data_IF_749186489358
#
_entry.id   IF_749186489358
#
_cell.length_a   1.000
_cell.length_b   1.000
_cell.length_c   1.000
_cell.angle_alpha   90.00
_cell.angle_beta   90.00
_cell.angle_gamma   90.00
#
_symmetry.space_group_name_H-M   'P 1'
#
loop_
_entity.id
_entity.type
_entity.pdbx_description
1 polymer ?
#
# COMPACT_ATOMS: atom_id res chain seq x y z
N UNK A 1 -11.94 14.02 -35.42
CA UNK A 1 -12.34 12.54 -34.70
C UNK A 1 -11.60 12.67 -33.68
N UNK A 2 -10.56 12.31 -34.09
CA UNK A 2 -9.16 11.80 -32.83
C UNK A 2 -9.63 13.15 -31.29
N UNK A 3 -9.38 13.92 -31.64
CA UNK A 3 -9.37 15.05 -30.54
C UNK A 3 -10.58 14.44 -29.36
N UNK A 4 -11.81 14.10 -30.43
CA UNK A 4 -12.90 14.49 -29.23
C UNK A 4 -12.53 12.67 -28.34
N UNK A 5 -12.72 11.63 -29.32
CA UNK A 5 -11.61 10.34 -28.57
C UNK A 5 -10.98 10.17 -27.74
N UNK A 6 -9.90 11.33 -27.68
CA UNK A 6 -8.92 11.27 -26.70
C UNK A 6 -8.87 12.08 -25.84
N UNK A 7 -9.81 13.35 -25.90
CA UNK A 7 -10.71 14.01 -24.82
C UNK A 7 -11.51 12.89 -23.45
N UNK A 8 -12.77 12.16 -24.64
CA UNK A 8 -13.54 11.61 -23.98
C UNK A 8 -12.63 10.07 -22.72
N UNK A 9 -11.78 9.67 -23.76
CA UNK A 9 -11.04 8.67 -23.08
C UNK A 9 -10.26 9.25 -21.74
N UNK A 10 -9.28 10.67 -21.79
CA UNK A 10 -9.03 10.95 -20.54
C UNK A 10 -9.80 11.16 -19.18
N UNK A 11 -11.09 11.97 -19.61
CA UNK A 11 -12.08 12.44 -18.48
C UNK A 11 -12.50 10.48 -18.53
N UNK A 12 -12.75 9.32 -19.07
CA UNK A 12 -13.48 8.42 -18.43
C UNK A 12 -12.37 7.81 -17.45
N UNK A 13 -11.32 7.52 -18.24
CA UNK A 13 -9.91 7.40 -17.30
C UNK A 13 -9.92 7.96 -15.82
N UNK A 14 -10.03 9.31 -15.60
CA UNK A 14 -10.06 10.18 -14.17
C UNK A 14 -11.61 9.93 -13.58
N UNK A 15 -12.62 9.75 -14.06
CA UNK A 15 -13.88 9.03 -13.38
C UNK A 15 -13.28 7.95 -12.99
N UNK A 16 -12.96 6.72 -14.05
CA UNK A 16 -12.57 5.56 -12.91
C UNK A 16 -11.48 5.68 -12.23
N UNK A 17 -10.13 6.57 -12.38
CA UNK A 17 -9.58 6.70 -10.87
C UNK A 17 -9.77 6.99 -9.64
N UNK A 18 -10.91 8.38 -9.83
CA UNK A 18 -11.35 8.53 -8.64
C UNK A 18 -11.98 7.65 -8.01
N UNK A 19 -13.18 6.85 -8.94
CA UNK A 19 -13.97 6.01 -8.43
C UNK A 19 -13.51 5.08 -7.50
N UNK A 20 -11.96 4.33 -8.04
CA UNK A 20 -11.21 3.54 -7.73
C UNK A 20 -10.84 3.91 -6.18
N UNK A 21 -10.10 5.42 -5.94
CA UNK A 21 -9.50 5.93 -5.08
C UNK A 21 -11.25 5.80 -3.98
N UNK A 22 -11.90 6.26 -3.84
CA UNK A 22 -13.28 6.67 -3.43
C UNK A 22 -13.80 4.58 -2.47
N UNK A 23 -13.56 3.95 -3.44
CA UNK A 23 -14.07 2.67 -3.13
C UNK A 23 -12.81 2.19 -2.33
N UNK A 24 -11.68 2.30 -2.56
CA UNK A 24 -10.17 2.30 -1.68
C UNK A 24 -10.39 2.57 -0.07
N UNK A 25 -11.44 3.89 -0.31
CA UNK A 25 -11.30 4.68 1.42
C UNK A 25 -13.02 4.30 2.31
N UNK A 26 -13.40 3.12 0.74
CA UNK A 26 -14.90 3.14 2.04
C UNK A 26 -14.72 1.70 2.58
N UNK A 27 -15.90 2.21 3.95
CA UNK A 27 -15.51 1.58 5.05
C UNK A 27 -15.59 -0.43 4.82
N UNK A 28 -15.91 -0.92 3.94
CA UNK A 28 -15.47 -2.15 3.54
C UNK A 28 -14.56 -2.68 3.22
N UNK A 29 -13.45 -1.76 2.54
CA UNK A 29 -12.07 -1.96 1.75
C UNK A 29 -10.77 -1.15 2.90
N UNK A 30 -11.27 -0.18 4.03
CA UNK A 30 -10.58 0.27 4.90
C UNK A 30 -9.07 -0.41 5.84
N UNK A 31 -10.18 -1.59 6.26
CA UNK A 31 -9.21 -2.70 6.97
C UNK A 31 -8.62 -3.23 6.09
N UNK A 32 -9.19 -3.82 5.19
CA UNK A 32 -8.05 -5.12 4.57
C UNK A 32 -6.60 -4.05 4.13
N UNK A 33 -6.84 -3.19 3.73
CA UNK A 33 -5.82 -1.81 3.19
C UNK A 33 -5.29 -1.84 4.27
N UNK A 34 -5.73 -1.26 5.15
CA UNK A 34 -4.98 -1.00 6.48
C UNK A 34 -3.84 -2.36 6.86
N UNK A 35 -4.20 -3.18 6.85
CA UNK A 35 -3.02 -4.57 6.96
C UNK A 35 -2.48 -4.65 6.27
N UNK A 36 -2.52 -4.54 4.81
CA UNK A 36 -2.08 -5.04 3.76
C UNK A 36 -0.67 -3.83 3.86
N UNK A 37 -1.33 -2.63 4.16
CA UNK A 37 -0.04 -1.71 4.24
C UNK A 37 1.12 -1.81 5.68
N UNK A 38 1.02 -3.10 6.13
CA UNK A 38 1.59 -3.03 6.97
C UNK A 38 2.16 -4.36 7.67
N UNK A 39 2.13 -5.25 6.61
CA UNK A 39 2.83 -6.66 5.45
C UNK A 39 4.43 -6.24 5.78
N UNK A 40 4.91 -5.17 5.34
CA UNK A 40 6.49 -5.01 4.63
C UNK A 40 6.82 -4.67 6.38
N UNK A 41 6.12 -4.61 7.51
CA UNK A 41 6.70 -4.02 8.85
C UNK A 41 5.90 -5.43 9.72
N UNK A 42 5.54 -6.54 9.15
CA UNK A 42 4.85 -7.30 10.11
C UNK A 42 6.09 -8.54 10.61
N UNK A 43 7.02 -8.18 9.64
CA UNK A 43 8.40 -9.06 9.90
C UNK A 43 8.97 -8.19 11.11
N UNK A 44 9.61 -9.28 12.04
CA UNK A 44 10.67 -8.55 12.84
C UNK A 44 11.67 -7.56 12.60
N UNK A 45 11.82 -6.25 12.53
CA UNK A 45 12.93 -5.37 12.36
C UNK A 45 14.44 -6.42 11.81
N UNK A 46 15.05 -6.21 10.78
CA UNK A 46 16.49 -6.80 10.38
C UNK A 46 17.25 -6.10 11.05
N UNK A 47 17.08 -5.74 12.21
CA UNK A 47 18.13 -5.47 13.42
C UNK A 47 18.82 -6.45 13.92
N UNK A 48 19.81 -7.01 13.42
CA UNK A 48 20.61 -8.01 14.37
C UNK A 48 20.29 -7.46 15.80
N UNK A 49 19.71 -8.67 16.56
CA UNK A 49 19.05 -8.51 18.27
C UNK A 49 20.69 -8.14 18.87
N UNK A 50 21.12 -7.00 19.27
CA UNK A 50 21.84 -6.79 19.67
C UNK A 50 22.24 -7.31 21.10
N UNK A 51 21.15 -7.71 21.56
CA UNK A 51 20.93 -8.77 22.81
C UNK A 51 20.87 -10.16 22.82
N UNK A 52 20.88 -10.71 21.32
CA UNK A 52 21.94 -12.26 21.14
C UNK A 52 22.88 -11.87 20.94
N UNK A 53 23.38 -11.04 20.08
CA UNK A 53 24.50 -11.00 19.84
C UNK A 53 25.93 -10.93 21.45
N UNK A 54 24.93 -9.96 22.28
CA UNK A 54 25.65 -9.93 23.78
C UNK A 54 25.52 -11.05 24.60
N UNK A 55 24.79 -11.98 24.50
CA UNK A 55 24.65 -13.40 24.85
C UNK A 55 25.76 -14.48 24.84
N UNK A 56 26.05 -14.29 23.47
CA UNK A 56 26.85 -14.88 23.00
C UNK A 56 28.42 -15.21 23.29
N UNK A 57 28.79 -13.71 23.23
CA UNK A 57 30.06 -13.21 23.65
C UNK A 57 30.64 -13.07 25.10
N UNK A 58 29.64 -13.18 26.59
CA UNK A 58 29.80 -13.56 27.66
C UNK A 58 30.04 -14.47 28.03
N UNK A 59 31.33 -15.09 28.62
CA UNK A 59 32.22 -16.36 29.03
C UNK A 59 31.17 -16.73 30.11
#
# INVERSE_FOLDING_TARGET
>A
MLAYLNAFSTVLAMITFFGIIWWAFSSGRKQANKEAAMLPFALPDEGIEYSQIKKDIQP
#
